data_IF_465207300038
#
_entry.id   IF_465207300038
#
_cell.length_a   1.000
_cell.length_b   1.000
_cell.length_c   1.000
_cell.angle_alpha   90.00
_cell.angle_beta   90.00
_cell.angle_gamma   90.00
#
_symmetry.space_group_name_H-M   'P 1'
#
loop_
_entity.id
_entity.type
_entity.pdbx_description
1 polymer ?
#
# COMPACT_ATOMS: atom_id res chain seq x y z
N UNK A 1 -4.83 -13.27 21.85
CA UNK A 1 -5.46 -12.10 20.70
C UNK A 1 -6.65 -11.75 21.10
N UNK A 2 -6.76 -10.50 20.97
CA UNK A 2 -8.20 -10.02 21.23
C UNK A 2 -9.10 -10.33 20.25
N UNK A 3 -10.27 -10.70 21.20
CA UNK A 3 -11.55 -11.44 20.11
C UNK A 3 -12.01 -9.69 20.07
N UNK A 4 -11.89 -9.25 18.86
CA UNK A 4 -12.75 -8.43 18.37
C UNK A 4 -13.84 -8.36 17.45
N UNK A 5 -15.11 -7.46 18.20
CA UNK A 5 -16.70 -8.15 17.79
C UNK A 5 -17.02 -6.90 16.94
N UNK A 6 -18.06 -6.96 16.30
CA UNK A 6 -18.68 -6.22 14.96
C UNK A 6 -19.47 -5.26 15.59
N UNK A 7 -19.13 -3.99 16.05
CA UNK A 7 -19.69 -2.81 16.40
C UNK A 7 -21.27 -2.62 15.81
N UNK A 8 -21.65 -3.05 14.79
CA UNK A 8 -23.16 -3.47 14.53
C UNK A 8 -23.76 -4.39 15.33
N UNK A 9 -23.22 -5.75 14.97
CA UNK A 9 -23.94 -7.22 14.91
C UNK A 9 -23.59 -7.62 16.16
N UNK A 10 -22.65 -7.34 17.21
CA UNK A 10 -21.94 -8.28 18.23
C UNK A 10 -21.14 -8.94 17.86
N UNK A 11 -21.43 -9.57 16.60
CA UNK A 11 -20.41 -11.25 16.09
C UNK A 11 -19.33 -10.98 16.35
N UNK A 12 -18.68 -11.92 16.80
CA UNK A 12 -16.92 -12.30 16.65
C UNK A 12 -16.52 -12.37 15.70
N UNK A 13 -15.43 -11.73 15.43
CA UNK A 13 -14.89 -12.05 14.53
C UNK A 13 -14.27 -13.06 14.37
N UNK A 14 -14.36 -14.07 12.67
CA UNK A 14 -13.88 -15.03 12.37
C UNK A 14 -12.44 -15.04 11.82
N UNK A 15 -12.28 -13.74 11.32
CA UNK A 15 -10.71 -13.97 10.64
C UNK A 15 -10.34 -12.72 10.89
N UNK A 16 -8.87 -12.65 10.95
CA UNK A 16 -7.77 -11.36 10.34
C UNK A 16 -7.70 -11.49 9.05
N UNK A 17 -7.56 -10.32 9.06
CA UNK A 17 -8.03 -9.12 9.08
C UNK A 17 -9.27 -8.64 8.64
N UNK A 18 -10.14 -8.15 10.00
CA UNK A 18 -11.57 -7.73 10.31
C UNK A 18 -11.47 -6.38 9.50
N UNK A 19 -11.97 -6.43 8.12
CA UNK A 19 -12.59 -5.17 7.41
C UNK A 19 -13.72 -5.18 7.51
N UNK A 20 -14.80 -6.18 7.25
CA UNK A 20 -15.99 -6.09 7.25
C UNK A 20 -16.55 -7.11 7.65
N UNK A 21 -17.52 -7.38 8.56
CA UNK A 21 -18.23 -8.00 9.26
C UNK A 21 -18.70 -9.10 8.27
N UNK A 22 -18.66 -10.87 8.11
CA UNK A 22 -18.81 -11.58 7.24
C UNK A 22 -20.73 -11.81 7.09
N UNK A 23 -21.02 -11.35 8.46
CA UNK A 23 -22.86 -11.59 9.32
C UNK A 23 -23.79 -10.40 8.64
N UNK A 24 -23.28 -9.16 8.61
CA UNK A 24 -24.04 -7.81 8.49
C UNK A 24 -23.51 -7.30 7.60
N UNK A 25 -22.34 -6.98 7.36
CA UNK A 25 -21.54 -6.63 5.69
C UNK A 25 -20.85 -5.37 6.20
N UNK A 26 -21.19 -4.80 7.45
CA UNK A 26 -20.75 -3.47 7.97
C UNK A 26 -19.52 -3.36 7.89
N UNK A 27 -18.82 -2.35 7.14
CA UNK A 27 -17.66 -1.93 7.33
C UNK A 27 -16.81 -2.00 8.97
N UNK A 28 -15.70 -2.15 9.43
CA UNK A 28 -15.33 -2.43 10.79
C UNK A 28 -14.22 -1.30 10.88
N UNK A 29 -14.41 -0.29 12.10
CA UNK A 29 -13.09 0.22 12.55
C UNK A 29 -11.69 -0.27 11.82
N UNK A 30 -10.59 0.66 11.97
CA UNK A 30 -9.53 -0.02 11.54
C UNK A 30 -8.72 -0.64 12.51
N UNK A 31 -7.49 -1.69 12.22
CA UNK A 31 -6.65 -1.68 13.43
C UNK A 31 -5.51 -1.33 13.41
N UNK A 32 -4.92 -0.64 14.31
CA UNK A 32 -3.13 -0.38 13.83
C UNK A 32 -2.40 -1.60 13.90
N UNK A 33 -2.52 -2.54 14.53
CA UNK A 33 -1.66 -3.63 14.64
C UNK A 33 -1.63 -4.41 13.52
N UNK A 34 -2.62 -4.15 11.98
CA UNK A 34 -2.74 -5.70 10.56
C UNK A 34 -1.58 -4.32 10.28
N UNK A 35 -0.34 -5.05 9.95
CA UNK A 35 0.15 -4.88 8.89
C UNK A 35 -0.50 -4.77 7.40
N UNK A 36 0.14 -4.34 5.90
CA UNK A 36 -0.03 -3.93 4.82
C UNK A 36 -0.35 -5.57 4.32
N UNK A 37 0.71 -6.67 4.38
CA UNK A 37 0.63 -7.70 3.89
C UNK A 37 -0.53 -8.73 4.30
N UNK A 38 -1.07 -8.78 5.57
CA UNK A 38 -2.14 -9.14 6.14
C UNK A 38 -3.43 -8.57 5.32
N UNK A 39 -3.92 -7.56 4.71
CA UNK A 39 -5.14 -7.01 4.41
C UNK A 39 -4.99 -7.78 3.27
N UNK A 40 -4.07 -8.54 2.27
CA UNK A 40 -3.67 -8.75 1.13
C UNK A 40 -3.69 -10.08 0.92
N UNK A 41 -3.41 -10.19 2.47
CA UNK A 41 -3.34 -12.22 2.96
C UNK A 41 -1.68 -13.22 2.18
N UNK A 42 -0.97 -12.09 2.61
CA UNK A 42 0.50 -12.30 1.66
C UNK A 42 1.24 -12.19 3.11
N UNK A 43 2.82 -13.43 2.87
CA UNK A 43 3.48 -13.72 3.81
C UNK A 43 4.51 -11.98 3.71
N UNK A 44 5.28 -11.71 4.51
CA UNK A 44 5.96 -10.43 4.87
C UNK A 44 7.34 -10.96 4.34
N UNK A 45 7.45 -10.79 2.80
CA UNK A 45 8.09 -11.04 1.94
C UNK A 45 8.37 -10.10 0.85
N UNK A 46 9.75 -9.33 0.93
CA UNK A 46 9.87 -8.43 -0.32
C UNK A 46 9.56 -8.35 -1.87
N UNK A 47 9.90 -10.37 -2.21
CA UNK A 47 9.29 -10.76 -3.00
C UNK A 47 8.32 -11.25 -3.34
N UNK A 48 6.67 -10.30 -4.04
CA UNK A 48 5.67 -11.07 -3.77
C UNK A 48 4.92 -11.82 -5.50
N UNK A 49 4.99 -12.78 -4.81
CA UNK A 49 4.94 -13.66 -6.37
C UNK A 49 3.44 -14.03 -6.86
N UNK A 50 2.32 -13.30 -5.52
CA UNK A 50 1.46 -13.35 -6.26
C UNK A 50 0.66 -11.83 -6.46
N UNK A 51 0.59 -12.84 -8.53
CA UNK A 51 0.34 -11.89 -9.17
C UNK A 51 -1.46 -10.94 -9.01
N UNK A 52 -1.89 -11.29 -7.76
CA UNK A 52 -3.67 -11.14 -7.92
C UNK A 52 -3.55 -9.95 -6.66
N UNK A 53 -2.28 -8.99 -7.00
CA UNK A 53 -2.20 -7.94 -5.50
C UNK A 53 -3.72 -6.92 -6.19
N UNK A 54 -3.66 -6.54 -7.47
CA UNK A 54 -4.43 -5.43 -7.91
C UNK A 54 -6.05 -6.03 -7.80
N UNK A 55 -6.25 -7.73 -7.86
CA UNK A 55 -7.81 -8.23 -8.29
C UNK A 55 -8.21 -8.05 -6.65
N UNK A 56 -7.16 -8.28 -5.38
CA UNK A 56 -7.91 -8.14 -4.35
C UNK A 56 -7.95 -6.80 -4.04
N UNK A 57 -7.26 -5.83 -4.35
CA UNK A 57 -7.27 -4.01 -4.42
C UNK A 57 -8.39 -4.22 -4.69
N UNK A 58 -9.25 -4.49 -5.95
CA UNK A 58 -10.33 -3.98 -6.29
C UNK A 58 -11.53 -4.83 -5.88
N UNK A 59 -11.40 -5.83 -5.42
CA UNK A 59 -12.36 -6.76 -4.15
C UNK A 59 -12.62 -5.99 -2.96
N UNK A 60 -11.68 -5.51 -2.97
CA UNK A 60 -11.81 -4.67 -1.26
C UNK A 60 -12.48 -3.34 -1.43
N UNK A 61 -12.02 -2.64 -2.36
CA UNK A 61 -12.72 -1.11 -3.23
C UNK A 61 -13.91 -1.22 -2.93
N UNK A 62 -14.73 -2.91 -3.86
CA UNK A 62 -15.94 -2.93 -4.02
C UNK A 62 -16.58 -3.04 -2.89
N UNK A 63 -16.60 -3.03 -1.64
CA UNK A 63 -16.94 -3.54 -0.12
C UNK A 63 -16.46 -2.82 0.61
N UNK A 64 -15.91 -1.59 0.60
CA UNK A 64 -15.30 -0.64 1.19
C UNK A 64 -15.59 1.19 0.95
N UNK A 65 -16.16 1.17 -0.49
CA UNK A 65 -16.98 2.35 -1.12
C UNK A 65 -17.72 2.75 0.04
N UNK A 66 -17.61 3.82 -0.11
CA UNK A 66 -18.36 4.64 1.05
C UNK A 66 -19.63 4.83 0.66
N UNK A 67 -19.90 5.03 -0.78
CA UNK A 67 -21.35 5.53 -1.66
C UNK A 67 -22.12 3.88 -1.14
N UNK A 68 -21.52 2.73 -1.46
CA UNK A 68 -22.17 1.01 -0.81
C UNK A 68 -22.55 0.88 0.96
N UNK A 69 -22.34 1.79 1.50
CA UNK A 69 -22.90 2.07 3.17
C UNK A 69 -24.15 2.78 2.95
N UNK A 70 -25.24 1.52 3.47
CA UNK A 70 -27.03 1.75 3.57
C UNK A 70 -27.23 1.29 4.81
N UNK A 71 -26.02 1.52 5.87
CA UNK A 71 -26.71 0.91 7.01
C UNK A 71 -27.74 2.09 7.95
N UNK A 72 -28.35 1.00 9.30
CA UNK A 72 -29.21 2.62 9.95
C UNK A 72 -28.17 3.17 10.37
N UNK A 73 -26.77 2.46 10.75
CA UNK A 73 -25.87 4.01 11.24
C UNK A 73 -24.78 4.49 9.90
N UNK A 74 -25.58 5.13 8.81
CA UNK A 74 -24.98 5.42 7.78
C UNK A 74 -23.53 6.69 8.09
N UNK A 75 -23.80 7.00 8.82
CA UNK A 75 -22.44 8.26 9.12
C UNK A 75 -21.17 7.92 10.24
N UNK A 76 -21.39 6.84 10.77
CA UNK A 76 -20.38 6.29 11.71
C UNK A 76 -20.05 5.09 10.88
N UNK A 77 -20.95 4.41 9.77
CA UNK A 77 -19.89 3.74 8.90
C UNK A 77 -19.41 4.07 7.73
N UNK A 78 -19.82 5.23 7.34
CA UNK A 78 -19.15 6.12 6.28
C UNK A 78 -17.72 6.70 6.60
N UNK A 79 -17.60 6.80 7.87
CA UNK A 79 -16.55 7.42 8.15
C UNK A 79 -15.55 5.60 8.43
N UNK A 80 -15.60 5.08 9.06
CA UNK A 80 -15.09 4.00 8.57
C UNK A 80 -14.67 3.04 7.53
N UNK A 81 -15.84 2.87 6.56
CA UNK A 81 -15.32 3.52 4.90
C UNK A 81 -14.28 3.91 4.30
N UNK A 82 -14.64 5.13 4.50
CA UNK A 82 -13.98 5.93 4.69
C UNK A 82 -11.66 5.55 4.79
N UNK A 83 -12.10 5.73 6.10
CA UNK A 83 -10.63 5.40 6.72
C UNK A 83 -9.78 3.66 5.84
N UNK A 84 -10.84 2.89 6.43
CA UNK A 84 -10.96 1.37 5.43
C UNK A 84 -9.87 1.53 4.17
N UNK A 85 -10.97 2.65 3.43
CA UNK A 85 -10.91 2.08 2.24
C UNK A 85 -9.29 3.33 1.61
N UNK A 86 -9.11 4.17 2.51
CA UNK A 86 -7.45 4.78 2.38
C UNK A 86 -6.84 4.01 2.76
N UNK A 87 -6.75 3.73 3.33
CA UNK A 87 -5.61 2.36 4.42
C UNK A 87 -5.21 0.77 3.17
N UNK A 88 -6.16 0.62 2.71
CA UNK A 88 -6.26 -0.45 1.51
C UNK A 88 -5.66 0.18 0.55
N UNK A 89 -5.81 1.81 0.27
CA UNK A 89 -4.84 1.95 -1.15
C UNK A 89 -4.05 2.47 -0.59
N UNK A 90 -3.35 2.80 0.61
CA UNK A 90 -1.97 3.56 0.78
C UNK A 90 -1.15 1.61 1.10
N UNK A 91 -2.21 0.56 1.43
CA UNK A 91 -1.31 -0.87 1.49
C UNK A 91 -0.70 -1.29 0.35
N UNK A 92 -1.76 -0.63 -1.04
CA UNK A 92 -1.74 -1.26 -2.08
C UNK A 92 -0.52 -0.62 -3.11
N UNK A 93 -0.79 0.70 -2.92
CA UNK A 93 0.20 1.92 -3.25
C UNK A 93 1.60 1.24 -2.74
N UNK A 94 1.72 0.91 -1.51
CA UNK A 94 3.37 0.73 -0.86
C UNK A 94 3.32 -0.71 -0.99
N UNK A 95 2.66 -1.67 -1.53
CA UNK A 95 3.41 -2.98 -1.73
C UNK A 95 3.42 -3.04 -3.11
N UNK A 96 2.58 -2.24 -4.17
CA UNK A 96 3.11 -2.70 -5.62
C UNK A 96 4.40 -1.85 -5.99
N UNK A 97 4.80 -1.09 -5.64
CA UNK A 97 6.33 -0.57 -5.68
C UNK A 97 7.82 -1.23 -5.53
N UNK A 98 8.49 -1.62 -5.46
CA UNK A 98 9.34 -2.50 -5.12
C UNK A 98 10.08 -1.37 -4.06
N UNK A 99 10.20 -0.14 -4.20
CA UNK A 99 11.41 0.04 -3.51
C UNK A 99 10.51 0.58 -2.09
N UNK A 100 8.98 1.58 -2.27
CA UNK A 100 8.19 1.73 -0.96
C UNK A 100 8.25 0.12 -0.06
N UNK A 101 7.86 -0.81 -0.67
CA UNK A 101 7.67 -2.03 -0.49
C UNK A 101 9.09 -2.63 0.66
N UNK A 102 10.06 -2.26 0.05
CA UNK A 102 11.34 -2.43 1.15
C UNK A 102 11.43 -1.53 2.27
N UNK A 103 11.15 -0.49 1.85
CA UNK A 103 11.04 0.38 3.25
C UNK A 103 10.12 0.13 4.32
N UNK A 104 8.62 -0.23 3.72
CA UNK A 104 7.67 -0.70 4.85
C UNK A 104 7.79 -2.03 5.47
N UNK A 105 8.84 -2.72 4.90
CA UNK A 105 9.62 -4.15 5.56
C UNK A 105 10.45 -3.83 6.38
N UNK A 106 11.01 -2.47 6.11
CA UNK A 106 11.85 -2.29 7.18
C UNK A 106 11.83 -1.75 8.57
N UNK A 107 10.63 -0.62 8.09
CA UNK A 107 9.71 -0.05 8.90
C UNK A 107 9.08 -1.20 9.72
N UNK A 108 8.49 -1.85 9.73
CA UNK A 108 8.03 -3.64 10.00
C UNK A 108 8.97 -3.58 11.07
N UNK A 109 10.14 -4.25 11.40
CA UNK A 109 11.55 -4.66 11.99
C UNK A 109 11.81 -3.44 12.83
N UNK A 110 11.01 -1.91 13.01
CA UNK A 110 11.23 -1.23 13.96
C UNK A 110 12.59 0.50 13.59
N UNK A 111 13.28 -0.27 12.25
CA UNK A 111 13.77 0.56 11.53
C UNK A 111 13.24 2.03 11.08
N UNK A 112 13.72 3.12 11.14
CA UNK A 112 13.51 4.06 10.72
C UNK A 112 14.37 4.35 9.35
N UNK A 113 14.43 4.65 7.59
CA UNK A 113 14.67 5.24 7.16
C UNK A 113 14.77 6.30 6.58
N UNK A 114 15.48 7.38 6.73
CA UNK A 114 15.70 7.95 6.66
C UNK A 114 16.21 8.74 4.93
N UNK A 115 15.26 8.84 4.20
CA UNK A 115 15.66 8.99 3.01
C UNK A 115 16.77 10.01 2.55
N UNK A 116 16.72 11.11 3.09
CA UNK A 116 17.49 12.79 3.32
C UNK A 116 18.40 12.37 3.54
N UNK A 117 18.80 10.91 4.40
CA UNK A 117 20.33 11.38 5.53
C UNK A 117 21.03 10.11 4.75
N UNK A 118 20.47 9.39 3.49
CA UNK A 118 21.68 8.72 2.90
C UNK A 118 22.39 9.42 2.35
N UNK A 119 24.07 8.74 3.11
CA UNK A 119 24.97 9.22 2.54
C UNK A 119 24.98 8.81 0.97
N UNK A 120 25.09 9.76 -0.06
CA UNK A 120 25.50 9.47 -1.26
C UNK A 120 26.55 9.30 -1.14
N UNK A 121 26.89 8.30 -1.91
CA UNK A 121 28.01 7.89 -2.46
C UNK A 121 28.17 8.59 -3.36
N UNK A 122 29.19 8.83 -3.57
CA UNK A 122 29.94 10.25 -4.55
C UNK A 122 29.83 9.66 -5.89
N UNK A 123 29.96 8.64 -6.40
CA UNK A 123 29.58 7.68 -7.48
C UNK A 123 28.56 8.04 -8.05
N UNK A 124 27.39 7.44 -6.81
CA UNK A 124 26.23 7.70 -7.56
C UNK A 124 25.87 9.04 -7.73
N UNK A 125 25.89 10.50 -6.59
CA UNK A 125 26.01 11.28 -7.42
C UNK A 125 26.66 11.80 -8.73
N UNK A 126 27.73 11.25 -9.30
CA UNK A 126 28.58 11.53 -10.09
C UNK A 126 27.64 10.90 -11.47
N UNK A 127 26.71 9.51 -11.32
CA UNK A 127 25.80 9.43 -12.49
C UNK A 127 24.83 9.95 -12.41
N UNK A 128 24.61 10.59 -11.18
CA UNK A 128 23.11 11.75 -11.36
C UNK A 128 23.25 12.94 -11.99
N UNK A 129 24.74 13.24 -12.05
CA UNK A 129 24.83 14.60 -12.42
C UNK A 129 24.80 14.26 -14.18
N UNK A 130 25.45 13.13 -14.75
CA UNK A 130 25.71 12.86 -16.17
C UNK A 130 24.53 12.81 -16.89
N UNK A 131 23.37 11.81 -15.83
CA UNK A 131 22.01 11.61 -16.47
C UNK A 131 21.02 12.83 -16.63
N UNK A 132 21.70 13.89 -15.74
CA UNK A 132 20.72 15.15 -15.68
C UNK A 132 21.13 15.92 -16.58
N UNK A 133 22.84 16.32 -17.26
CA UNK A 133 23.23 16.71 -18.74
C UNK A 133 22.81 15.93 -19.70
N UNK A 134 22.60 14.82 -19.43
CA UNK A 134 21.93 14.22 -21.16
C UNK A 134 20.56 14.18 -21.18
N UNK A 135 19.83 14.40 -20.45
CA UNK A 135 18.69 14.99 -20.42
C UNK A 135 18.42 16.18 -20.57
N UNK A 136 19.33 16.85 -20.02
CA UNK A 136 19.25 18.58 -20.99
C UNK A 136 19.58 18.78 -21.85
N UNK A 137 20.93 17.59 -22.45
CA UNK A 137 21.06 17.64 -23.93
C UNK A 137 20.43 17.01 -24.89
N UNK A 138 19.18 16.30 -24.56
CA UNK A 138 18.16 15.57 -25.53
C UNK A 138 17.27 16.50 -26.16
N UNK A 139 17.60 16.27 -27.44
CA UNK A 139 16.69 17.42 -28.36
C UNK A 139 15.36 16.56 -28.98
N UNK A 140 15.53 15.34 -28.93
CA UNK A 140 14.39 14.58 -29.37
C UNK A 140 13.63 13.47 -28.66
N UNK A 141 12.53 12.86 -28.20
CA UNK A 141 12.28 11.84 -28.09
C UNK A 141 12.41 10.37 -27.82
N UNK A 142 12.99 10.06 -28.90
CA UNK A 142 13.86 8.92 -29.16
C UNK A 142 15.39 8.72 -28.11
N UNK A 143 16.09 10.19 -28.29
CA UNK A 143 17.12 10.24 -26.82
C UNK A 143 16.54 10.05 -25.79
N UNK A 144 15.33 10.74 -25.44
CA UNK A 144 15.14 10.87 -24.34
C UNK A 144 14.44 9.09 -23.28
N UNK A 145 13.78 8.07 -24.38
CA UNK A 145 13.60 7.06 -24.39
C UNK A 145 14.70 6.12 -23.87
N UNK A 146 16.26 6.36 -24.69
CA UNK A 146 17.06 5.87 -24.78
C UNK A 146 17.98 5.68 -23.41
N UNK A 147 17.79 7.10 -22.77
CA UNK A 147 18.37 7.29 -21.31
C UNK A 147 16.65 6.76 -20.50
N UNK A 148 16.25 6.77 -20.92
CA UNK A 148 14.95 6.41 -19.39
C UNK A 148 15.66 4.21 -19.67
N UNK A 149 15.51 4.40 -20.30
CA UNK A 149 15.96 2.65 -20.22
C UNK A 149 17.33 1.90 -20.18
N UNK A 150 18.47 3.00 -19.82
CA UNK A 150 19.87 2.53 -19.13
C UNK A 150 19.02 3.04 -17.37
N UNK A 151 18.83 3.75 -17.24
CA UNK A 151 18.20 4.19 -15.72
C UNK A 151 17.14 3.30 -15.24
N UNK A 152 16.36 2.63 -15.89
CA UNK A 152 15.46 1.12 -16.08
C UNK A 152 16.42 0.02 -15.92
N UNK A 153 17.74 -0.38 -16.32
CA UNK A 153 18.56 -1.70 -16.28
C UNK A 153 19.35 -1.81 -15.07
N UNK A 154 19.34 -0.41 -14.54
CA UNK A 154 20.06 -0.52 -13.36
C UNK A 154 19.57 -0.81 -11.95
#
# INVERSE_FOLDING_TARGET
>A
KSQSHCWSCGKTAASWPFLVCEACRSVQPMDPFVDYFQIFDLDRTYEIKDNNLEGKYKDWQKKLHPNLVHSKYEQKEKAFAVEQSAHVIDAYRTLSKPLSRALYLVILEGMHVDEEKTLIDPNVLTEMMEIREAIEEASDSDTLKQIQSQVQSV
#
